data_IF_920135796815
#
_entry.id   IF_920135796815
#
_cell.length_a   1.000
_cell.length_b   1.000
_cell.length_c   1.000
_cell.angle_alpha   90.00
_cell.angle_beta   90.00
_cell.angle_gamma   90.00
#
_symmetry.space_group_name_H-M   'P 1'
#
loop_
_entity.id
_entity.type
_entity.pdbx_description
1 polymer ?
#
# COMPACT_ATOMS: atom_id res chain seq x y z
N UNK A 1 -16.34 3.79 -12.93
CA UNK A 1 -15.59 4.53 -12.25
C UNK A 1 -14.19 3.84 -12.08
N UNK A 2 -12.56 4.18 -12.13
CA UNK A 2 -11.72 3.62 -11.53
C UNK A 2 -10.90 4.37 -10.38
N UNK A 3 -10.80 3.28 -9.50
CA UNK A 3 -10.07 3.17 -8.17
C UNK A 3 -8.95 2.89 -8.10
N UNK A 4 -8.14 3.54 -6.94
CA UNK A 4 -6.54 3.55 -7.32
C UNK A 4 -6.76 4.04 -5.35
N UNK A 5 -5.12 3.77 -4.66
CA UNK A 5 -4.58 3.32 -3.56
C UNK A 5 -3.50 4.11 -3.90
N UNK A 6 -2.47 4.62 -2.71
CA UNK A 6 -1.16 4.29 -2.36
C UNK A 6 -1.17 3.06 -1.87
N UNK A 7 -0.29 2.21 -2.36
CA UNK A 7 0.65 0.81 -1.49
C UNK A 7 1.54 1.70 -0.25
N UNK A 8 0.90 0.51 0.97
CA UNK A 8 1.93 1.05 2.21
C UNK A 8 3.01 1.00 2.80
N UNK A 9 3.99 1.52 1.43
CA UNK A 9 5.20 1.03 1.44
C UNK A 9 6.38 1.83 3.05
N UNK A 10 5.91 2.38 3.71
CA UNK A 10 6.18 3.03 4.87
C UNK A 10 5.80 2.98 6.11
N UNK A 11 4.80 1.68 6.11
CA UNK A 11 4.17 0.60 7.16
C UNK A 11 3.15 1.05 7.26
N UNK A 12 1.93 2.45 6.48
CA UNK A 12 0.92 2.94 6.92
C UNK A 12 0.65 4.29 6.46
N UNK A 13 0.07 4.81 7.06
CA UNK A 13 0.28 6.57 6.63
C UNK A 13 -0.60 7.50 7.57
N UNK A 14 -0.03 6.72 9.41
CA UNK A 14 -0.58 7.61 10.02
C UNK A 14 0.52 7.68 10.63
N UNK A 15 0.85 9.19 11.12
CA UNK A 15 2.29 9.57 11.29
C UNK A 15 1.89 9.78 13.22
N UNK A 16 0.99 9.44 13.48
CA UNK A 16 0.65 9.51 15.39
C UNK A 16 0.43 8.29 15.60
N UNK A 17 0.23 7.47 15.02
CA UNK A 17 -0.30 6.01 15.16
C UNK A 17 0.91 4.84 14.99
N UNK A 18 1.05 4.60 16.08
CA UNK A 18 2.65 3.75 15.92
C UNK A 18 2.61 2.00 15.43
N UNK A 19 1.70 1.29 15.46
CA UNK A 19 1.75 0.51 15.01
C UNK A 19 -0.07 0.57 13.76
N UNK A 20 0.08 0.19 12.91
CA UNK A 20 -0.79 0.02 11.82
C UNK A 20 -1.32 -1.32 11.68
N UNK A 21 -0.59 -2.26 11.59
CA UNK A 21 -0.50 -3.64 11.39
C UNK A 21 -0.03 -3.64 10.28
N UNK A 22 0.90 -2.81 9.33
CA UNK A 22 0.89 -3.13 7.98
C UNK A 22 2.49 -3.50 7.74
N UNK A 23 2.76 -4.64 7.30
CA UNK A 23 4.13 -4.81 7.37
C UNK A 23 4.84 -4.58 5.81
N UNK A 24 6.48 -4.16 5.70
CA UNK A 24 6.57 -3.30 4.67
C UNK A 24 7.71 -4.31 4.02
N UNK A 25 6.93 -5.78 4.22
CA UNK A 25 7.70 -6.83 3.49
C UNK A 25 7.74 -7.24 2.18
N UNK A 26 8.27 -7.47 1.02
CA UNK A 26 8.02 -7.50 0.11
C UNK A 26 6.73 -8.71 0.17
N UNK A 27 6.79 -9.89 0.46
CA UNK A 27 5.53 -10.68 0.49
C UNK A 27 4.16 -10.38 0.85
N UNK A 28 4.14 -9.11 1.80
CA UNK A 28 2.83 -8.48 2.34
C UNK A 28 2.55 -7.80 1.18
N UNK A 29 3.16 -6.71 0.66
CA UNK A 29 3.44 -5.62 -0.69
C UNK A 29 2.72 -6.50 -1.66
N UNK A 30 3.01 -7.83 -1.97
CA UNK A 30 3.45 -8.54 -3.23
C UNK A 30 1.31 -8.81 -2.88
N UNK A 31 1.25 -9.54 -2.06
CA UNK A 31 -0.13 -10.04 -1.73
C UNK A 31 -1.11 -8.91 -2.07
N UNK A 32 -1.31 -7.87 -0.82
CA UNK A 32 -1.95 -6.63 -0.88
C UNK A 32 -2.13 -6.27 -2.81
N UNK A 33 -1.12 -5.97 -3.22
CA UNK A 33 -1.61 -5.62 -4.81
C UNK A 33 -1.91 -6.52 -5.63
N UNK A 34 -1.84 -7.78 -5.32
CA UNK A 34 -2.91 -8.77 -6.50
C UNK A 34 -3.99 -8.91 -6.20
N UNK A 35 -4.30 -9.00 -4.65
CA UNK A 35 -5.49 -8.80 -3.85
C UNK A 35 -6.37 -7.55 -4.17
N UNK A 36 -5.96 -6.41 -4.78
CA UNK A 36 -6.30 -5.14 -5.01
C UNK A 36 -6.89 -5.51 -6.11
N UNK A 37 -5.86 -5.61 -7.49
CA UNK A 37 -6.70 -5.94 -8.52
C UNK A 37 -7.60 -7.12 -8.69
N UNK A 38 -7.78 -8.57 -7.74
CA UNK A 38 -9.05 -8.84 -7.74
C UNK A 38 -9.93 -8.27 -6.92
N UNK A 39 -10.25 -8.05 -6.51
CA UNK A 39 -11.22 -6.47 -5.62
C UNK A 39 -11.54 -5.54 -7.01
N UNK A 40 -10.73 -5.09 -8.02
CA UNK A 40 -11.11 -4.71 -8.66
C UNK A 40 -10.55 -3.03 -8.80
N UNK A 41 -9.32 -3.00 -8.08
CA UNK A 41 -8.58 -1.80 -8.17
C UNK A 41 -7.86 -1.95 -9.31
N UNK A 42 -8.03 -0.24 -9.75
CA UNK A 42 -7.13 -0.55 -10.78
C UNK A 42 -5.79 0.31 -11.42
N UNK A 43 -5.30 0.69 -10.11
CA UNK A 43 -3.93 1.49 -9.77
C UNK A 43 -3.45 1.28 -8.79
N UNK A 44 -1.81 0.76 -8.22
CA UNK A 44 -1.06 1.26 -6.88
C UNK A 44 -0.45 2.41 -6.93
N UNK A 45 -0.23 3.52 -6.48
CA UNK A 45 0.99 4.47 -6.69
C UNK A 45 1.68 3.85 -5.35
N UNK A 46 3.22 3.98 -5.78
CA UNK A 46 4.27 3.73 -5.13
C UNK A 46 5.20 4.89 -4.81
N UNK A 47 4.84 5.47 -3.56
CA UNK A 47 5.64 6.86 -3.21
C UNK A 47 7.44 6.17 -3.13
N UNK A 48 7.86 7.20 -4.18
CA UNK A 48 9.08 7.23 -3.70
C UNK A 48 9.86 8.37 -2.73
N UNK A 49 10.60 8.26 -1.55
CA UNK A 49 11.10 9.29 -1.34
C UNK A 49 12.47 10.13 -0.95
N UNK A 50 12.45 10.67 -2.47
CA UNK A 50 13.69 11.47 -2.60
C UNK A 50 14.33 12.23 -1.53
N UNK A 51 15.76 11.81 -1.07
CA UNK A 51 16.81 12.63 0.13
C UNK A 51 17.24 13.63 -1.08
#
# INVERSE_FOLDING_TARGET
MKFGYWLPVFGGWLRNVNEEEMSISWDYIKQLAQKSEDWGYSLSLIAELFK
#
